data_IF_461942247363
#
_entry.id   IF_461942247363
#
_cell.length_a   1.000
_cell.length_b   1.000
_cell.length_c   1.000
_cell.angle_alpha   90.00
_cell.angle_beta   90.00
_cell.angle_gamma   90.00
#
_symmetry.space_group_name_H-M   'P 1'
#
loop_
_entity.id
_entity.type
_entity.pdbx_description
1 polymer ?
#
# COMPACT_ATOMS: atom_id res chain seq x y z
N UNK A 1 -39.07 -17.54 -1.31
CA UNK A 1 -39.32 -17.98 -2.55
C UNK A 1 -38.89 -17.47 -3.83
N UNK A 2 -37.71 -17.47 -4.64
CA UNK A 2 -36.77 -16.90 -5.11
C UNK A 2 -37.94 -16.28 -6.26
N UNK A 3 -37.89 -15.22 -6.50
CA UNK A 3 -38.96 -14.58 -8.26
C UNK A 3 -37.82 -14.78 -9.12
N UNK A 4 -38.81 -14.89 -9.97
CA UNK A 4 -38.49 -15.17 -11.75
C UNK A 4 -38.63 -13.77 -12.63
N UNK A 5 -37.61 -13.54 -12.90
CA UNK A 5 -37.30 -12.68 -14.09
C UNK A 5 -37.18 -12.67 -15.79
N UNK A 6 -37.95 -11.87 -16.32
CA UNK A 6 -37.34 -11.56 -17.89
C UNK A 6 -36.51 -10.35 -17.68
N UNK A 7 -35.17 -10.53 -18.55
CA UNK A 7 -34.68 -9.51 -18.73
C UNK A 7 -35.32 -8.17 -19.55
N UNK A 8 -36.73 -8.00 -19.86
CA UNK A 8 -37.22 -7.05 -20.04
C UNK A 8 -37.76 -6.70 -18.75
N UNK A 9 -38.22 -7.71 -17.94
CA UNK A 9 -38.37 -6.95 -16.89
C UNK A 9 -37.31 -5.78 -15.78
N UNK A 10 -36.13 -6.89 -15.54
CA UNK A 10 -35.22 -5.87 -15.31
C UNK A 10 -34.74 -4.70 -16.32
N UNK A 11 -35.17 -4.46 -17.43
CA UNK A 11 -34.78 -3.50 -18.51
C UNK A 11 -36.05 -2.45 -18.09
N UNK A 12 -37.08 -2.59 -17.16
CA UNK A 12 -37.93 -1.30 -17.04
C UNK A 12 -37.66 -0.89 -15.98
N UNK A 13 -36.67 -1.26 -15.20
CA UNK A 13 -36.15 -0.61 -14.19
C UNK A 13 -34.89 -0.18 -14.15
N UNK A 14 -35.07 0.89 -14.81
CA UNK A 14 -33.76 1.72 -15.17
C UNK A 14 -33.41 3.39 -14.81
N UNK A 15 -34.54 3.48 -13.75
CA UNK A 15 -34.60 4.93 -13.12
C UNK A 15 -33.98 5.04 -12.02
N UNK A 16 -33.62 6.42 -11.63
CA UNK A 16 -33.14 6.65 -10.15
C UNK A 16 -34.22 6.16 -9.12
N UNK A 17 -35.17 6.17 -9.15
CA UNK A 17 -36.52 5.66 -8.02
C UNK A 17 -36.62 3.81 -8.61
N UNK A 18 -35.89 3.59 -9.47
CA UNK A 18 -36.21 2.27 -9.63
C UNK A 18 -34.80 1.45 -10.44
N UNK A 19 -34.00 0.99 -9.63
CA UNK A 19 -32.74 0.53 -10.78
C UNK A 19 -32.59 -0.99 -9.82
N UNK A 20 -32.39 -1.96 -10.92
CA UNK A 20 -32.16 -3.45 -10.71
C UNK A 20 -31.14 -3.44 -12.17
N UNK A 21 -30.04 -4.77 -11.63
CA UNK A 21 -29.25 -4.93 -12.85
C UNK A 21 -29.19 -6.12 -12.65
N UNK A 22 -28.72 -7.23 -13.92
CA UNK A 22 -28.08 -8.50 -13.53
C UNK A 22 -26.65 -8.84 -13.33
N UNK A 23 -26.12 -9.59 -12.61
CA UNK A 23 -24.81 -10.48 -12.39
C UNK A 23 -24.99 -12.07 -12.26
N UNK A 24 -24.20 -12.25 -12.69
CA UNK A 24 -24.09 -13.66 -13.01
C UNK A 24 -25.77 -14.77 -13.14
N UNK A 25 -26.68 -13.79 -13.81
CA UNK A 25 -28.45 -14.31 -14.23
C UNK A 25 -29.23 -14.51 -12.63
N UNK A 26 -28.53 -13.82 -10.96
CA UNK A 26 -29.04 -13.19 -10.45
C UNK A 26 -29.91 -11.98 -10.41
N UNK A 27 -31.11 -11.42 -9.93
CA UNK A 27 -31.50 -9.76 -10.45
C UNK A 27 -31.70 -9.38 -8.86
N UNK A 28 -30.77 -7.91 -8.95
CA UNK A 28 -30.50 -7.18 -7.66
C UNK A 28 -31.37 -6.10 -8.07
N UNK A 29 -32.03 -5.75 -6.85
CA UNK A 29 -32.46 -4.61 -6.43
C UNK A 29 -31.91 -3.17 -5.75
N UNK A 30 -31.25 -2.33 -6.47
CA UNK A 30 -30.02 -1.34 -6.16
C UNK A 30 -30.81 -0.35 -5.61
N UNK A 31 -32.09 0.03 -5.95
CA UNK A 31 -32.68 1.33 -5.60
C UNK A 31 -32.84 1.85 -4.22
N UNK A 32 -32.67 1.37 -3.21
CA UNK A 32 -32.09 1.86 -2.18
C UNK A 32 -30.56 2.15 -1.83
N UNK A 33 -29.83 0.82 -2.29
CA UNK A 33 -28.29 1.07 -2.33
C UNK A 33 -27.20 1.89 -2.90
N UNK A 34 -28.11 2.54 -4.13
CA UNK A 34 -27.32 3.08 -4.63
C UNK A 34 -26.78 4.46 -4.28
N UNK A 35 -27.29 5.11 -3.20
CA UNK A 35 -26.54 5.85 -2.58
C UNK A 35 -25.58 5.64 -1.47
N UNK A 36 -25.23 4.47 -1.07
CA UNK A 36 -24.05 3.83 -0.37
C UNK A 36 -23.02 3.04 -1.19
N UNK A 37 -23.73 2.84 -2.63
CA UNK A 37 -22.12 2.21 -3.53
C UNK A 37 -21.17 2.97 -3.48
N UNK A 38 -19.87 2.73 -3.03
CA UNK A 38 -18.70 3.20 -3.01
C UNK A 38 -18.38 4.12 -4.04
N UNK A 39 -18.73 3.64 -4.97
CA UNK A 39 -18.34 4.34 -6.43
C UNK A 39 -19.49 5.47 -6.64
N UNK A 40 -20.25 5.62 -6.13
CA UNK A 40 -21.46 6.26 -6.53
C UNK A 40 -22.82 6.31 -7.06
N UNK A 41 -23.63 7.08 -6.92
CA UNK A 41 -24.74 6.62 -7.59
C UNK A 41 -24.68 6.47 -8.88
N UNK A 42 -23.60 7.81 -9.48
CA UNK A 42 -23.89 7.97 -11.09
C UNK A 42 -23.11 6.83 -11.92
N UNK A 43 -22.08 6.01 -11.18
CA UNK A 43 -21.94 4.45 -12.25
C UNK A 43 -23.05 3.48 -12.19
N UNK A 44 -24.00 3.48 -11.03
CA UNK A 44 -25.14 2.15 -11.10
C UNK A 44 -25.84 2.90 -12.45
N UNK A 45 -26.24 3.98 -12.42
CA UNK A 45 -27.40 4.37 -13.64
C UNK A 45 -26.86 4.13 -15.09
N UNK A 46 -25.60 3.78 -15.57
CA UNK A 46 -25.23 3.66 -16.50
C UNK A 46 -25.82 1.98 -16.78
N UNK A 47 -25.59 1.20 -15.58
CA UNK A 47 -26.10 -0.02 -15.76
C UNK A 47 -27.49 -0.48 -15.24
N UNK A 48 -27.91 0.29 -15.11
CA UNK A 48 -29.42 0.19 -14.42
C UNK A 48 -30.45 -0.27 -15.75
N UNK A 49 -31.10 -1.46 -15.62
CA UNK A 49 -31.92 -2.21 -16.16
C UNK A 49 -30.80 -3.16 -17.39
N UNK A 50 -29.64 -3.56 -16.46
CA UNK A 50 -28.88 -4.15 -18.13
C UNK A 50 -28.17 -5.59 -17.30
N UNK A 51 -27.95 -6.15 -18.01
CA UNK A 51 -26.49 -7.41 -17.35
C UNK A 51 -25.12 -6.37 -17.34
N UNK A 52 -24.93 -6.66 -16.11
CA UNK A 52 -23.56 -5.40 -15.45
C UNK A 52 -22.69 -6.30 -15.14
N UNK A 53 -22.78 -8.34 -15.34
CA UNK A 53 -21.72 -8.96 -14.80
C UNK A 53 -20.17 -8.87 -15.01
N UNK A 54 -19.94 -8.60 -16.21
CA UNK A 54 -18.75 -8.04 -16.90
C UNK A 54 -18.21 -6.69 -15.77
N UNK A 55 -18.86 -5.80 -15.74
CA UNK A 55 -18.77 -4.61 -15.38
C UNK A 55 -18.50 -4.85 -13.71
N UNK A 56 -19.18 -5.88 -13.22
CA UNK A 56 -19.12 -5.87 -11.72
C UNK A 56 -17.43 -7.24 -11.56
N UNK A 57 -17.27 -7.43 -12.11
CA UNK A 57 -16.35 -8.91 -11.96
C UNK A 57 -15.08 -7.69 -12.27
N UNK A 58 -15.04 -6.64 -13.13
CA UNK A 58 -14.16 -6.03 -13.04
C UNK A 58 -13.75 -5.18 -12.20
N UNK A 59 -14.44 -4.69 -11.09
CA UNK A 59 -14.48 -4.05 -10.42
C UNK A 59 -14.68 -4.25 -8.59
N UNK A 60 -15.07 -5.88 -9.18
CA UNK A 60 -15.84 -6.31 -7.46
C UNK A 60 -15.29 -7.76 -7.81
N UNK A 61 -15.32 -8.72 -6.30
CA UNK A 61 -14.80 -10.19 -5.77
C UNK A 61 -15.80 -10.88 -5.30
N UNK A 62 -15.78 -12.23 -5.52
CA UNK A 62 -16.73 -12.84 -4.45
C UNK A 62 -17.17 -12.57 -3.26
N UNK A 63 -16.44 -12.11 -2.55
CA UNK A 63 -16.82 -12.19 -1.08
C UNK A 63 -17.64 -10.62 -1.33
N UNK A 64 -18.18 -9.49 -1.62
CA UNK A 64 -18.78 -8.60 -1.78
C UNK A 64 -20.15 -9.41 -2.66
N UNK A 65 -19.79 -10.15 -3.28
CA UNK A 65 -21.71 -10.84 -3.73
C UNK A 65 -22.05 -11.46 -2.57
N UNK A 66 -21.29 -12.52 -2.11
CA UNK A 66 -21.67 -12.68 -0.56
C UNK A 66 -21.74 -11.81 0.41
N UNK A 67 -21.87 -11.05 0.65
CA UNK A 67 -22.24 -9.98 1.41
C UNK A 67 -23.55 -9.31 1.54
N UNK A 68 -23.50 -8.39 0.18
CA UNK A 68 -24.70 -8.22 -0.54
C UNK A 68 -25.74 -9.21 -0.87
N UNK A 69 -25.87 -10.35 -1.30
CA UNK A 69 -26.58 -11.21 -1.94
C UNK A 69 -27.52 -11.48 -1.00
N UNK A 70 -27.84 -11.99 0.51
CA UNK A 70 -28.92 -12.05 1.06
C UNK A 70 -29.70 -10.54 1.51
N UNK A 71 -29.15 -9.42 1.11
CA UNK A 71 -30.10 -8.39 1.83
C UNK A 71 -30.48 -7.61 0.11
N UNK A 72 -29.82 -7.95 -1.30
CA UNK A 72 -30.37 -6.61 -2.43
C UNK A 72 -30.80 -7.88 -3.59
N UNK A 73 -30.39 -9.00 -3.38
CA UNK A 73 -31.32 -10.21 -4.25
C UNK A 73 -32.67 -10.31 -4.06
N UNK A 74 -33.12 -10.01 -5.16
CA UNK A 74 -34.51 -10.19 -5.54
C UNK A 74 -34.83 -11.54 -6.38
N UNK A 75 -34.44 -11.59 -6.67
CA UNK A 75 -34.45 -13.45 -7.43
C UNK A 75 -33.38 -13.32 -8.83
N UNK A 76 -34.18 -14.24 -9.63
CA UNK A 76 -33.03 -14.55 -10.61
C UNK A 76 -33.81 -14.98 -11.84
N UNK A 77 -32.93 -14.96 -13.21
CA UNK A 77 -33.76 -14.75 -14.41
C UNK A 77 -33.89 -16.34 -14.90
N UNK A 78 -35.00 -16.22 -15.52
CA UNK A 78 -35.99 -16.84 -16.39
C UNK A 78 -34.86 -18.07 -17.09
N UNK A 79 -33.71 -17.61 -17.43
CA UNK A 79 -32.70 -18.61 -18.26
C UNK A 79 -31.97 -18.82 -17.42
N UNK A 80 -32.21 -18.91 -15.91
CA UNK A 80 -31.24 -19.30 -14.99
C UNK A 80 -31.48 -20.63 -14.97
N UNK A 81 -30.87 -22.07 -14.72
CA UNK A 81 -31.08 -23.56 -14.87
C UNK A 81 -31.71 -23.41 -12.98
N UNK A 82 -33.09 -24.24 -13.04
CA UNK A 82 -33.58 -24.34 -11.73
C UNK A 82 -32.96 -25.22 -11.39
N UNK A 83 -31.87 -25.29 -10.09
CA UNK A 83 -31.42 -26.41 -9.64
C UNK A 83 -32.43 -27.29 -8.81
N UNK A 84 -32.74 -28.67 -9.39
CA UNK A 84 -33.57 -29.10 -8.43
C UNK A 84 -33.45 -29.44 -7.15
N UNK A 85 -34.16 -29.67 -6.38
CA UNK A 85 -34.61 -29.80 -4.65
C UNK A 85 -33.71 -30.88 -5.10
N UNK A 86 -32.37 -30.75 -4.08
CA UNK A 86 -31.26 -32.01 -3.33
C UNK A 86 -32.42 -32.64 -2.44
N UNK A 87 -32.03 -34.09 -2.14
CA UNK A 87 -32.99 -34.66 -1.61
C UNK A 87 -32.89 -33.93 0.07
N UNK A 88 -33.59 -34.11 0.65
CA UNK A 88 -33.59 -34.20 2.32
C UNK A 88 -33.27 -35.38 2.99
N UNK A 89 -31.49 -35.30 3.37
CA UNK A 89 -31.27 -36.03 4.35
C UNK A 89 -31.74 -36.22 5.11
N UNK A 90 -32.50 -37.69 5.24
CA UNK A 90 -33.46 -38.15 6.07
C UNK A 90 -32.12 -38.61 7.36
N UNK A 91 -32.70 -38.26 8.87
CA UNK A 91 -31.94 -38.81 9.47
C UNK A 91 -31.36 -40.02 9.64
N UNK A 92 -30.23 -40.85 9.52
CA UNK A 92 -30.45 -42.57 10.41
C UNK A 92 -29.09 -42.27 11.36
N UNK A 93 -29.61 -42.88 12.27
CA UNK A 93 -29.20 -42.78 13.90
C UNK A 93 -28.16 -44.24 13.76
N UNK A 94 -26.91 -44.18 14.81
CA UNK A 94 -26.36 -44.90 15.30
C UNK A 94 -24.78 -45.12 15.37
N UNK A 95 -23.74 -44.80 16.41
CA UNK A 95 -24.33 -45.65 17.76
C UNK A 95 -24.21 -44.93 19.39
N UNK A 96 -24.63 -44.38 20.16
CA UNK A 96 -24.64 -44.33 21.46
C UNK A 96 -23.60 -45.73 22.00
N UNK A 97 -22.34 -45.09 22.09
CA UNK A 97 -21.28 -45.35 23.06
C UNK A 97 -21.13 -44.63 24.00
N UNK A 98 -21.42 -44.38 25.58
CA UNK A 98 -20.80 -43.99 26.82
C UNK A 98 -19.29 -44.11 27.11
N UNK A 99 -18.57 -43.24 26.89
CA UNK A 99 -17.03 -43.42 27.54
C UNK A 99 -17.03 -42.47 28.60
N UNK A 100 -16.94 -43.23 29.52
CA UNK A 100 -16.77 -41.89 31.09
C UNK A 100 -14.98 -41.07 30.61
N UNK A 101 -15.08 -39.90 31.14
CA UNK A 101 -13.62 -38.88 31.15
C UNK A 101 -13.02 -40.01 31.83
N UNK A 102 -12.05 -39.87 31.18
CA UNK A 102 -10.49 -40.51 31.99
C UNK A 102 -10.42 -39.47 33.08
N UNK A 103 -9.99 -39.87 34.34
CA UNK A 103 -9.29 -38.72 35.00
C UNK A 103 -7.58 -38.83 34.54
N UNK A 104 -7.15 -37.85 34.80
CA UNK A 104 -5.67 -37.56 34.13
C UNK A 104 -4.71 -37.88 35.78
N UNK A 105 -4.34 -39.17 35.37
CA UNK A 105 -2.94 -39.39 36.26
C UNK A 105 -1.94 -38.32 35.94
N UNK A 106 -1.67 -37.92 37.48
CA UNK A 106 -0.40 -37.26 36.91
C UNK A 106 0.99 -38.22 36.69
N UNK A 107 1.92 -37.88 36.11
CA UNK A 107 2.90 -38.12 35.64
C UNK A 107 3.96 -37.33 35.00
N UNK A 108 5.08 -36.68 35.08
CA UNK A 108 6.01 -35.96 35.50
C UNK A 108 6.07 -35.10 34.13
N UNK A 109 5.73 -33.77 33.87
CA UNK A 109 6.01 -33.32 32.67
C UNK A 109 7.30 -32.39 32.89
N UNK A 110 8.05 -32.89 32.35
CA UNK A 110 9.84 -31.97 32.08
C UNK A 110 9.28 -30.67 31.55
N UNK A 111 9.78 -29.54 32.94
CA UNK A 111 9.47 -28.44 32.59
C UNK A 111 10.30 -28.24 31.28
N UNK A 112 9.71 -27.94 30.20
CA UNK A 112 10.08 -26.71 29.21
C UNK A 112 9.25 -25.38 29.75
N UNK A 113 10.54 -24.45 30.16
CA UNK A 113 9.52 -23.45 30.96
C UNK A 113 8.70 -22.69 29.31
N UNK A 114 6.99 -22.53 29.52
CA UNK A 114 6.63 -21.53 29.08
C UNK A 114 6.67 -20.11 29.23
N UNK A 115 7.76 -19.49 28.75
CA UNK A 115 7.87 -17.83 29.52
C UNK A 115 6.18 -17.26 29.83
N UNK A 116 6.02 -17.08 30.66
CA UNK A 116 4.64 -16.21 31.42
C UNK A 116 4.90 -14.96 30.76
N UNK A 117 3.91 -14.51 29.26
CA UNK A 117 4.68 -13.29 28.43
C UNK A 117 3.81 -12.60 29.70
N UNK A 118 4.94 -11.68 30.58
CA UNK A 118 4.82 -10.78 31.33
C UNK A 118 4.00 -9.60 30.56
N UNK A 119 3.57 -8.97 31.47
CA UNK A 119 2.62 -7.85 30.89
C UNK A 119 3.86 -6.50 30.66
N UNK A 120 3.66 -5.59 29.56
CA UNK A 120 4.97 -4.72 28.85
C UNK A 120 5.08 -3.41 30.26
N UNK A 121 5.49 -2.49 30.51
CA UNK A 121 5.87 -1.55 31.78
C UNK A 121 4.59 -0.75 30.95
N UNK A 122 4.05 0.14 31.56
CA UNK A 122 2.97 0.89 31.13
C UNK A 122 3.66 2.14 30.49
N UNK A 123 3.66 2.38 29.09
CA UNK A 123 4.41 3.95 28.62
C UNK A 123 3.06 4.67 27.96
N UNK A 124 3.24 6.22 28.19
CA UNK A 124 2.68 7.32 27.23
C UNK A 124 1.71 7.93 28.01
N UNK A 125 0.85 8.56 27.68
CA UNK A 125 -0.24 9.86 28.02
C UNK A 125 -1.11 9.16 29.35
N UNK A 126 -1.20 7.97 29.54
CA UNK A 126 -2.35 7.53 30.63
C UNK A 126 -3.61 7.90 30.47
N UNK A 127 -4.23 8.55 29.43
CA UNK A 127 -5.57 9.44 28.80
C UNK A 127 -5.66 8.48 28.27
N UNK A 128 -6.88 8.18 28.51
CA UNK A 128 -7.72 7.25 27.81
C UNK A 128 -8.09 7.02 26.89
N UNK A 129 -7.45 6.12 26.12
CA UNK A 129 -7.28 6.42 24.07
C UNK A 129 -6.32 7.15 23.02
N UNK A 130 -6.00 7.74 24.20
CA UNK A 130 -4.63 8.54 23.79
C UNK A 130 -3.40 7.79 22.92
N UNK A 131 -3.51 6.68 23.81
CA UNK A 131 -2.41 5.85 23.07
C UNK A 131 -2.56 3.65 23.21
N UNK A 132 -2.10 3.48 21.98
CA UNK A 132 -2.03 2.15 21.88
C UNK A 132 -2.15 1.08 23.35
N UNK A 133 -3.37 0.77 23.57
CA UNK A 133 -3.39 -0.57 24.46
C UNK A 133 -2.43 -1.03 24.86
N UNK A 134 -1.40 -1.65 23.93
CA UNK A 134 -0.37 -2.47 23.93
C UNK A 134 0.74 -2.84 24.46
N UNK A 135 0.96 -1.10 24.81
CA UNK A 135 1.94 -1.00 25.93
C UNK A 135 1.33 -0.25 27.69
N UNK A 136 0.36 -0.26 27.44
CA UNK A 136 -0.43 -0.09 28.44
C UNK A 136 -1.41 -0.81 29.31
N UNK A 137 -0.60 -2.15 29.31
CA UNK A 137 -1.15 -3.04 30.12
C UNK A 137 -1.93 -4.47 29.35
N UNK A 138 -1.84 -4.04 28.15
CA UNK A 138 -2.38 -5.55 27.26
C UNK A 138 -1.01 -6.20 26.36
N UNK A 139 -1.14 -7.38 26.74
CA UNK A 139 -0.42 -8.27 25.98
C UNK A 139 -1.03 -7.97 24.57
N UNK A 140 0.04 -8.59 23.54
CA UNK A 140 0.00 -8.03 22.50
C UNK A 140 0.81 -9.50 21.13
N UNK A 141 -0.01 -10.43 20.58
CA UNK A 141 1.00 -11.66 19.91
C UNK A 141 1.90 -11.20 18.74
N UNK A 142 1.61 -9.50 18.99
CA UNK A 142 2.37 -8.83 17.32
C UNK A 142 3.07 -7.67 18.00
N UNK A 143 3.08 -7.60 18.91
CA UNK A 143 4.04 -6.44 19.92
C UNK A 143 5.08 -6.86 20.99
N UNK A 144 5.97 -6.43 21.12
CA UNK A 144 6.95 -6.64 21.85
C UNK A 144 8.06 -5.96 22.97
N UNK A 145 8.89 -6.02 23.35
CA UNK A 145 9.54 -4.94 24.26
C UNK A 145 10.08 -4.27 23.29
N UNK A 146 10.70 -4.63 21.84
CA UNK A 146 11.65 -3.75 20.94
C UNK A 146 10.73 -2.58 20.17
N UNK A 147 9.53 -3.44 20.16
CA UNK A 147 8.19 -2.37 19.69
C UNK A 147 8.27 -1.10 20.54
N UNK A 148 8.10 -1.44 21.90
CA UNK A 148 7.94 -0.50 22.83
C UNK A 148 9.09 0.45 22.89
N UNK A 149 10.34 -0.46 23.34
CA UNK A 149 11.48 0.46 22.95
C UNK A 149 11.90 1.48 21.91
N UNK A 150 11.68 1.31 20.96
CA UNK A 150 11.32 2.06 19.45
C UNK A 150 10.47 3.15 19.63
N UNK A 151 9.40 2.96 19.94
CA UNK A 151 8.29 3.66 19.95
C UNK A 151 8.47 5.13 21.12
N UNK A 152 9.56 4.41 22.50
CA UNK A 152 9.82 5.62 23.58
C UNK A 152 10.44 6.21 22.79
N UNK A 153 12.14 5.90 22.09
CA UNK A 153 13.33 6.68 21.47
C UNK A 153 12.40 7.45 20.19
N UNK A 154 11.26 7.01 19.28
CA UNK A 154 11.01 7.90 18.48
C UNK A 154 10.36 9.04 19.04
N UNK A 155 9.87 8.82 19.98
CA UNK A 155 8.62 9.36 20.62
C UNK A 155 9.44 11.07 20.70
N UNK A 156 10.32 10.33 21.99
CA UNK A 156 11.12 11.80 22.40
C UNK A 156 11.63 12.50 21.45
N UNK A 157 11.94 11.93 20.35
CA UNK A 157 12.81 12.89 19.10
C UNK A 157 11.18 13.40 18.50
N UNK A 158 10.46 13.02 18.45
CA UNK A 158 9.49 13.53 18.07
C UNK A 158 8.83 14.62 18.61
N UNK A 159 8.29 14.65 20.27
CA UNK A 159 7.94 15.72 20.79
C UNK A 159 9.19 16.73 21.21
N UNK A 160 10.32 16.32 21.21
CA UNK A 160 11.05 17.16 21.72
C UNK A 160 11.20 17.87 20.08
N UNK A 161 11.68 17.52 19.41
CA UNK A 161 12.27 17.91 17.91
C UNK A 161 11.56 18.65 16.98
N UNK A 162 10.37 17.90 17.09
CA UNK A 162 9.66 18.04 15.89
C UNK A 162 7.94 18.78 16.13
N UNK A 163 7.66 18.10 17.16
CA UNK A 163 5.63 18.80 17.21
C UNK A 163 5.77 20.54 17.81
N UNK A 164 7.06 20.89 18.40
CA UNK A 164 7.07 22.14 18.82
C UNK A 164 6.82 23.28 17.49
N UNK A 165 7.53 22.55 16.37
CA UNK A 165 7.93 23.52 14.87
C UNK A 165 7.36 22.75 14.09
N UNK A 166 6.31 21.64 13.79
CA UNK A 166 5.59 21.01 12.83
C UNK A 166 4.84 22.42 11.85
N UNK A 167 4.27 22.87 13.05
CA UNK A 167 2.89 23.91 12.24
C UNK A 167 3.67 25.33 11.59
N UNK A 168 4.48 25.75 12.16
CA UNK A 168 5.58 26.59 11.69
C UNK A 168 6.32 25.62 10.02
N UNK A 169 6.46 24.91 10.15
CA UNK A 169 7.06 24.36 8.89
C UNK A 169 5.79 23.96 7.70
N UNK A 170 5.02 23.33 8.18
CA UNK A 170 3.72 23.64 7.08
C UNK A 170 3.63 24.87 6.79
N UNK A 171 2.93 26.04 7.58
CA UNK A 171 2.78 27.45 7.11
C UNK A 171 4.14 28.00 6.14
N UNK A 172 5.14 27.34 6.15
CA UNK A 172 6.38 27.89 5.31
C UNK A 172 6.58 26.77 4.74
N UNK A 173 5.35 25.73 4.59
CA UNK A 173 5.44 25.27 3.46
C UNK A 173 7.04 24.05 3.21
N UNK A 174 7.79 24.44 4.06
CA UNK A 174 9.14 23.53 4.15
C UNK A 174 9.37 22.98 5.78
N UNK A 175 9.79 21.60 5.27
CA UNK A 175 10.50 20.98 6.72
C UNK A 175 12.34 21.20 6.61
N UNK A 176 12.94 21.57 7.86
CA UNK A 176 14.09 21.89 7.68
C UNK A 176 15.18 20.45 7.33
N UNK A 177 16.11 20.15 6.77
CA UNK A 177 16.71 19.27 5.92
C UNK A 177 17.29 19.01 6.81
N UNK A 178 17.71 19.33 8.03
CA UNK A 178 18.48 18.43 9.11
C UNK A 178 16.95 17.67 9.34
N UNK A 179 16.62 17.52 9.69
CA UNK A 179 15.22 16.85 10.36
C UNK A 179 15.55 15.10 9.61
N UNK A 180 15.44 15.82 8.30
CA UNK A 180 15.42 14.23 7.42
C UNK A 180 16.66 13.50 7.57
N UNK A 181 18.01 14.68 7.64
CA UNK A 181 19.48 14.56 8.28
C UNK A 181 19.69 13.01 9.37
N UNK A 182 18.81 13.52 10.39
CA UNK A 182 18.46 13.13 11.51
C UNK A 182 17.90 12.03 11.40
N UNK A 183 16.41 11.86 10.68
CA UNK A 183 16.29 10.74 10.26
C UNK A 183 17.17 9.42 9.88
N UNK A 184 18.22 9.95 9.13
CA UNK A 184 19.37 9.25 8.69
C UNK A 184 20.29 8.63 9.72
N UNK A 185 20.78 9.85 10.47
CA UNK A 185 21.69 9.73 11.82
C UNK A 185 21.44 8.66 12.67
N UNK A 186 19.63 8.31 12.64
CA UNK A 186 19.23 7.74 14.05
C UNK A 186 19.05 6.07 12.99
N UNK A 187 19.17 6.18 12.08
CA UNK A 187 18.77 4.73 11.08
C UNK A 187 17.93 4.68 10.66
N UNK A 188 16.84 5.08 11.24
CA UNK A 188 15.48 5.60 10.99
C UNK A 188 14.85 4.89 9.14
N UNK A 189 15.89 5.67 8.40
CA UNK A 189 15.47 5.58 6.92
C UNK A 189 16.06 3.95 6.75
N UNK A 190 16.83 3.43 7.44
CA UNK A 190 16.67 1.67 6.69
C UNK A 190 15.78 1.01 7.16
N UNK A 191 14.63 1.19 7.88
CA UNK A 191 13.40 0.90 8.78
C UNK A 191 12.24 1.02 7.61
N UNK A 192 12.60 2.01 6.82
CA UNK A 192 11.42 2.54 6.14
C UNK A 192 11.52 2.30 4.78
N UNK A 193 11.58 0.99 4.34
CA UNK A 193 11.70 0.93 2.80
C UNK A 193 10.67 -0.82 2.31
N UNK A 194 9.63 -0.90 3.10
CA UNK A 194 9.32 -2.27 3.22
C UNK A 194 9.67 -3.25 2.66
N UNK A 195 11.00 -3.53 3.45
CA UNK A 195 11.62 -4.77 2.84
C UNK A 195 12.83 -5.37 4.19
N UNK A 196 12.90 -6.25 4.05
CA UNK A 196 14.54 -7.36 5.28
C UNK A 196 15.44 -5.62 5.83
N UNK A 197 15.40 -5.74 6.38
CA UNK A 197 17.05 -4.42 7.11
C UNK A 197 18.03 -4.55 6.08
N UNK A 198 18.48 -3.77 5.22
CA UNK A 198 19.28 -3.47 4.80
C UNK A 198 20.70 -3.70 4.77
N UNK A 199 21.09 -4.61 5.82
CA UNK A 199 22.62 -4.40 6.95
C UNK A 199 23.55 -3.71 5.83
N UNK A 200 23.76 -4.38 5.14
CA UNK A 200 24.82 -3.91 4.16
C UNK A 200 25.18 -2.65 3.56
N UNK A 201 24.08 -1.92 3.56
CA UNK A 201 24.00 -0.36 3.07
C UNK A 201 23.73 0.52 4.27
N UNK A 202 24.00 0.04 5.52
CA UNK A 202 23.48 0.73 6.65
C UNK A 202 24.76 0.97 7.41
N UNK A 203 24.90 2.30 7.92
CA UNK A 203 26.00 2.59 8.57
C UNK A 203 25.65 3.44 9.98
N UNK A 204 24.57 3.92 10.00
CA UNK A 204 23.70 4.29 11.02
C UNK A 204 22.41 3.02 11.45
N UNK A 205 22.54 2.71 12.94
CA UNK A 205 21.75 2.25 13.32
C UNK A 205 20.32 2.39 14.29
N UNK A 206 19.65 1.97 14.34
CA UNK A 206 18.46 2.09 15.12
C UNK A 206 18.71 1.55 16.90
N UNK A 207 19.07 2.69 17.49
CA UNK A 207 19.60 2.37 18.96
C UNK A 207 18.76 1.14 19.48
N UNK A 208 17.54 1.04 19.72
CA UNK A 208 16.67 0.51 20.77
C UNK A 208 16.50 -1.19 19.92
N UNK A 209 16.71 -1.15 18.41
CA UNK A 209 16.18 -2.19 18.25
C UNK A 209 17.65 -2.58 16.79
N UNK A 210 18.19 -3.93 17.23
CA UNK A 210 18.87 -4.35 16.59
C UNK A 210 18.35 -5.19 15.31
N UNK A 211 18.97 -5.18 14.04
CA UNK A 211 18.48 -5.30 12.65
C UNK A 211 17.87 -6.59 12.51
N UNK A 212 18.62 -7.66 13.45
CA UNK A 212 18.31 -9.03 13.27
C UNK A 212 16.78 -9.11 14.42
N UNK A 213 16.34 -8.19 15.01
CA UNK A 213 15.00 -8.54 15.34
C UNK A 213 13.90 -7.56 14.50
N UNK A 214 14.37 -6.80 13.54
CA UNK A 214 13.46 -5.66 13.11
C UNK A 214 12.36 -6.60 12.17
N UNK A 215 11.56 -5.85 12.18
CA UNK A 215 9.96 -6.42 11.29
C UNK A 215 9.43 -5.15 11.16
N UNK A 216 8.41 -5.64 10.31
CA UNK A 216 7.18 -4.62 9.72
C UNK A 216 6.56 -3.83 10.59
N UNK A 217 6.22 -4.32 12.00
CA UNK A 217 5.34 -3.77 12.87
C UNK A 217 6.55 -2.23 13.31
N UNK A 218 7.79 -2.40 13.51
CA UNK A 218 8.35 -1.37 14.03
C UNK A 218 8.58 -0.38 13.27
N UNK A 219 8.74 -1.00 11.87
CA UNK A 219 8.36 -0.02 10.02
C UNK A 219 6.95 1.03 10.54
N UNK A 220 6.07 0.46 11.26
CA UNK A 220 4.96 1.00 11.07
C UNK A 220 4.50 1.75 12.52
N UNK A 221 5.34 1.72 13.43
CA UNK A 221 5.76 2.21 14.62
C UNK A 221 6.61 4.06 14.39
N UNK A 222 7.49 3.58 13.36
CA UNK A 222 8.30 4.93 13.23
C UNK A 222 6.81 5.67 12.63
N UNK A 223 6.34 5.14 11.73
CA UNK A 223 5.10 5.86 10.94
C UNK A 223 4.06 6.65 11.58
N UNK A 224 3.77 5.47 12.55
CA UNK A 224 2.79 6.16 13.64
C UNK A 224 3.12 7.31 14.53
N UNK A 225 4.44 7.06 15.21
CA UNK A 225 5.21 8.33 15.97
C UNK A 225 5.59 9.32 15.08
N UNK A 226 5.79 9.42 13.73
CA UNK A 226 6.03 10.76 12.65
C UNK A 226 4.35 11.53 12.33
N UNK A 227 3.47 10.39 12.70
CA UNK A 227 2.24 10.98 12.54
C UNK A 227 1.68 11.52 13.51
N UNK A 228 1.82 11.16 14.67
CA UNK A 228 1.12 12.13 15.95
C UNK A 228 0.91 13.37 16.36
N UNK A 229 2.20 13.96 15.17
CA UNK A 229 2.39 15.27 14.91
C UNK A 229 0.97 15.94 14.25
N UNK A 230 0.20 15.48 13.91
CA UNK A 230 -1.39 15.81 13.11
C UNK A 230 -0.57 16.37 11.99
N UNK A 231 0.14 16.56 11.10
CA UNK A 231 0.74 17.07 9.95
C UNK A 231 0.75 15.76 8.84
N UNK A 232 -0.17 16.13 7.84
CA UNK A 232 0.15 14.97 6.93
C UNK A 232 1.25 15.89 5.62
N UNK A 233 1.53 16.93 5.68
CA UNK A 233 2.66 17.77 5.55
C UNK A 233 4.22 16.89 5.66
N UNK A 234 4.05 17.05 6.92
CA UNK A 234 5.34 16.75 7.77
C UNK A 234 5.72 14.99 7.34
N UNK A 235 4.56 14.42 7.39
CA UNK A 235 4.76 13.04 7.28
C UNK A 235 5.25 12.73 5.41
N UNK A 236 4.21 12.82 4.92
CA UNK A 236 4.78 13.01 3.74
C UNK A 236 6.24 13.37 2.87
N UNK A 237 6.74 14.30 3.86
CA UNK A 237 8.20 15.14 3.86
C UNK A 237 8.97 13.65 3.69
N UNK A 238 8.94 12.98 5.00
CA UNK A 238 9.35 12.04 5.65
C UNK A 238 9.43 11.18 4.71
N UNK A 239 8.28 10.82 4.61
CA UNK A 239 8.26 9.18 4.30
C UNK A 239 7.57 9.22 2.97
N UNK A 240 7.14 9.61 2.70
CA UNK A 240 6.14 10.21 1.58
C UNK A 240 6.25 9.55 0.16
N UNK A 241 7.48 10.43 -0.37
CA UNK A 241 8.51 9.97 -1.46
C UNK A 241 9.58 8.83 -0.98
N UNK A 242 10.28 8.66 -0.34
CA UNK A 242 11.11 8.40 0.17
C UNK A 242 10.46 6.29 0.45
N UNK A 243 9.55 6.32 0.92
CA UNK A 243 9.09 5.09 1.20
C UNK A 243 8.21 4.14 -0.03
N UNK A 244 8.63 5.02 -1.01
CA UNK A 244 7.93 4.23 -2.16
C UNK A 244 8.90 4.48 -3.27
N UNK A 245 9.85 5.55 -3.59
CA UNK A 245 10.62 5.71 -4.68
C UNK A 245 11.67 4.28 -4.16
N UNK A 246 11.97 4.29 -2.70
CA UNK A 246 13.59 3.69 -2.62
C UNK A 246 13.61 2.04 -2.86
N UNK A 247 11.92 1.80 -2.49
CA UNK A 247 12.01 0.00 -2.19
C UNK A 247 12.39 -0.56 -4.09
N UNK A 248 12.20 -0.03 -4.94
CA UNK A 248 12.17 -0.30 -6.33
C UNK A 248 13.66 -0.34 -7.04
N UNK A 249 14.20 0.61 -6.03
CA UNK A 249 15.84 0.09 -6.26
C UNK A 249 16.11 -0.76 -5.14
N UNK A 250 15.73 -1.22 -4.20
CA UNK A 250 15.95 -2.26 -3.55
C UNK A 250 15.70 -3.54 -4.24
N UNK A 251 14.57 -3.53 -4.96
CA UNK A 251 13.94 -5.12 -5.14
C UNK A 251 14.37 -5.68 -6.36
N UNK A 252 14.79 -3.94 -7.59
CA UNK A 252 15.01 -4.53 -8.86
C UNK A 252 16.03 -3.90 -9.30
N UNK A 253 16.75 -3.07 -8.69
CA UNK A 253 18.03 -2.56 -9.30
C UNK A 253 19.19 -3.20 -9.31
N UNK A 254 20.55 -3.24 -10.06
CA UNK A 254 21.61 -3.70 -10.49
C UNK A 254 22.58 -3.67 -9.11
N UNK A 255 22.91 -4.22 -8.57
CA UNK A 255 24.14 -4.33 -7.82
C UNK A 255 24.66 -3.26 -7.67
N UNK A 256 25.33 -2.78 -8.70
CA UNK A 256 26.14 -1.47 -8.94
C UNK A 256 25.52 -0.23 -8.29
N UNK A 257 24.36 -0.11 -8.83
CA UNK A 257 23.42 0.90 -8.59
C UNK A 257 22.78 1.14 -6.79
N UNK A 258 22.62 -0.27 -6.42
CA UNK A 258 22.60 0.16 -5.13
C UNK A 258 23.44 0.28 -3.97
N UNK A 259 25.12 -0.25 -4.16
CA UNK A 259 25.53 0.19 -3.57
C UNK A 259 26.24 1.04 -3.82
N UNK A 260 25.76 1.88 -4.53
CA UNK A 260 26.05 3.38 -5.18
C UNK A 260 25.03 4.53 -4.33
N UNK A 261 23.80 3.92 -4.54
CA UNK A 261 22.71 4.68 -3.97
C UNK A 261 22.27 4.69 -2.50
N UNK A 262 22.30 3.52 -2.08
CA UNK A 262 21.73 3.16 -0.96
C UNK A 262 22.06 3.38 0.18
N UNK A 263 23.66 3.79 0.20
CA UNK A 263 24.13 4.81 1.38
C UNK A 263 23.89 5.82 1.57
N UNK A 264 23.86 6.65 0.61
CA UNK A 264 23.02 8.15 0.62
C UNK A 264 22.39 8.32 0.92
N UNK A 265 20.70 7.43 0.59
CA UNK A 265 19.88 8.21 0.74
C UNK A 265 19.43 7.23 2.47
N UNK A 266 19.66 6.08 2.81
CA UNK A 266 19.87 5.54 3.79
C UNK A 266 20.70 6.65 5.44
N UNK A 267 21.60 7.21 5.01
CA UNK A 267 22.04 8.81 5.38
C UNK A 267 21.22 9.95 5.29
N UNK A 268 20.34 9.95 4.70
CA UNK A 268 19.46 11.04 4.58
C UNK A 268 20.36 11.89 4.04
N UNK A 269 21.91 11.49 3.11
CA UNK A 269 22.41 13.32 2.49
C UNK A 269 21.23 13.34 0.82
N UNK A 270 21.16 12.20 0.85
CA UNK A 270 20.36 11.99 -1.02
C UNK A 270 18.97 11.70 -0.34
N UNK A 271 17.88 12.54 -1.62
CA UNK A 271 16.00 12.00 -1.41
C UNK A 271 16.01 11.12 -2.57
N UNK A 272 15.26 10.29 -2.41
CA UNK A 272 14.61 9.64 -3.57
C UNK A 272 12.80 9.79 -3.40
N UNK A 273 12.46 9.49 -4.84
CA UNK A 273 11.21 9.65 -4.67
C UNK A 273 10.46 8.56 -6.09
N UNK A 274 9.05 8.46 -6.10
CA UNK A 274 8.42 8.10 -7.38
C UNK A 274 7.97 8.35 -8.42
N UNK A 275 8.62 8.73 -9.19
CA UNK A 275 7.74 9.56 -10.24
C UNK A 275 7.24 8.76 -11.36
N UNK A 276 5.34 8.82 -11.44
CA UNK A 276 4.33 7.98 -11.69
C UNK A 276 3.55 8.62 -12.62
N UNK A 277 3.09 9.40 -11.89
CA UNK A 277 1.55 10.04 -12.31
C UNK A 277 2.09 11.18 -13.38
N UNK A 278 0.74 11.29 -14.26
CA UNK A 278 1.40 12.11 -15.44
C UNK A 278 0.45 13.81 -15.36
N UNK A 279 0.23 14.69 -15.99
CA UNK A 279 -1.07 15.37 -16.34
C UNK A 279 -2.31 14.50 -16.53
N UNK A 280 -1.71 13.60 -17.84
CA UNK A 280 -2.99 13.27 -18.32
C UNK A 280 -3.39 11.63 -18.37
N UNK A 281 -2.36 11.04 -17.41
CA UNK A 281 -2.07 9.73 -16.26
C UNK A 281 -2.26 9.67 -14.80
N UNK A 282 -3.24 9.70 -14.37
CA UNK A 282 -3.67 9.13 -12.76
C UNK A 282 -3.56 7.67 -12.54
N UNK A 283 -5.30 7.42 -12.62
CA UNK A 283 -5.82 6.27 -12.20
C UNK A 283 -5.27 5.07 -13.48
N UNK A 284 -5.08 5.75 -14.44
CA UNK A 284 -4.92 4.91 -15.89
C UNK A 284 -3.61 5.11 -16.23
N UNK A 285 -2.42 4.77 -15.22
CA UNK A 285 -0.95 5.02 -15.55
C UNK A 285 -0.59 3.93 -16.76
N UNK A 286 -1.42 3.10 -17.00
CA UNK A 286 -1.01 2.51 -18.35
C UNK A 286 -1.16 2.78 -19.59
N UNK A 287 -1.74 3.91 -19.30
CA UNK A 287 -1.53 5.05 -20.90
C UNK A 287 -0.46 6.22 -20.62
N UNK A 288 0.63 6.11 -19.30
CA UNK A 288 1.68 7.19 -19.55
C UNK A 288 2.15 7.49 -20.98
N UNK A 289 2.91 8.50 -21.01
CA UNK A 289 3.34 9.15 -22.33
C UNK A 289 4.53 9.27 -22.04
N UNK A 290 4.90 9.96 -20.54
CA UNK A 290 6.44 10.06 -20.94
C UNK A 290 6.96 8.80 -21.03
N UNK A 291 8.23 9.45 -22.01
CA UNK A 291 8.89 8.24 -23.53
C UNK A 291 10.23 8.13 -22.76
N UNK A 292 10.86 6.79 -23.17
CA UNK A 292 12.17 6.47 -22.97
C UNK A 292 12.69 5.67 -24.59
N UNK A 293 13.30 6.92 -25.38
CA UNK A 293 13.78 5.75 -26.46
C UNK A 293 15.43 5.55 -26.37
N UNK A 294 15.51 4.09 -26.49
CA UNK A 294 16.82 4.22 -26.19
C UNK A 294 17.72 4.50 -27.84
N UNK A 295 19.27 4.82 -27.15
CA UNK A 295 19.86 5.62 -28.23
C UNK A 295 20.20 4.91 -29.27
N UNK A 296 20.96 5.16 -30.42
CA UNK A 296 21.41 4.50 -31.71
C UNK A 296 22.52 3.48 -31.17
N UNK A 297 23.52 3.99 -30.48
CA UNK A 297 24.22 2.98 -29.84
C UNK A 297 24.00 1.95 -28.88
N UNK A 298 22.50 1.78 -28.36
CA UNK A 298 22.71 1.31 -26.90
C UNK A 298 22.20 1.42 -25.96
N UNK A 299 23.24 2.42 -25.56
CA UNK A 299 23.86 2.63 -23.96
C UNK A 299 22.78 3.62 -23.32
N UNK A 300 22.09 4.54 -23.52
CA UNK A 300 21.02 5.65 -22.92
C UNK A 300 19.67 5.50 -23.24
N UNK A 301 18.93 5.61 -22.41
CA UNK A 301 17.14 5.77 -22.64
C UNK A 301 17.38 7.43 -22.80
N UNK A 302 17.07 7.88 -24.00
CA UNK A 302 16.56 9.44 -24.07
C UNK A 302 15.29 9.83 -23.54
N UNK A 303 15.22 10.40 -22.32
CA UNK A 303 14.04 10.74 -21.83
C UNK A 303 13.21 11.49 -21.91
N UNK A 304 12.17 11.66 -22.36
CA UNK A 304 11.18 12.90 -22.53
C UNK A 304 9.88 13.12 -21.97
N UNK A 305 9.16 14.13 -21.17
CA UNK A 305 8.04 14.04 -20.97
C UNK A 305 7.87 14.70 -19.08
N UNK A 306 6.59 14.21 -18.94
CA UNK A 306 5.86 15.37 -17.56
C UNK A 306 5.88 14.45 -16.98
N UNK A 307 5.86 14.64 -15.33
CA UNK A 307 5.31 13.52 -13.96
C UNK A 307 4.82 15.22 -13.29
N UNK A 308 3.34 14.73 -12.84
CA UNK A 308 2.72 15.38 -11.61
C UNK A 308 2.11 14.68 -10.19
N UNK A 309 2.39 15.64 -9.17
CA UNK A 309 2.23 15.16 -8.22
C UNK A 309 3.20 14.13 -7.23
N UNK A 310 4.03 14.92 -7.86
CA UNK A 310 5.71 13.81 -7.28
C UNK A 310 6.28 14.39 -5.83
N UNK A 311 5.69 13.78 -4.48
CA UNK A 311 6.18 14.33 -3.94
C UNK A 311 7.67 13.91 -3.34
N UNK A 312 8.10 14.95 -2.73
CA UNK A 312 8.87 15.33 -2.25
C UNK A 312 10.20 15.42 -3.53
N UNK A 313 9.43 15.58 -4.51
CA UNK A 313 10.46 15.91 -6.09
C UNK A 313 11.26 16.90 -6.28
N UNK A 314 10.65 17.91 -5.30
CA UNK A 314 11.68 19.26 -5.23
C UNK A 314 13.18 18.82 -4.81
N UNK A 315 13.09 18.37 -3.88
CA UNK A 315 14.49 17.79 -2.66
C UNK A 315 14.63 16.38 -3.40
N UNK A 316 14.62 15.29 -3.98
CA UNK A 316 15.26 14.04 -4.87
C UNK A 316 16.01 14.34 -5.81
N UNK A 317 17.46 13.64 -5.32
CA UNK A 317 18.40 13.98 -6.64
C UNK A 317 18.07 12.32 -7.24
N UNK A 318 17.19 11.48 -6.78
CA UNK A 318 17.20 10.37 -7.48
C UNK A 318 15.45 10.11 -7.76
N UNK A 319 14.93 9.78 -8.88
CA UNK A 319 13.43 9.38 -9.20
C UNK A 319 13.14 8.08 -10.15
N UNK A 320 12.53 7.09 -9.26
CA UNK A 320 12.18 6.04 -9.86
C UNK A 320 11.24 6.34 -10.83
N UNK A 321 11.56 6.35 -11.85
CA UNK A 321 9.92 6.85 -12.96
C UNK A 321 9.63 6.04 -13.63
N UNK A 322 8.49 6.00 -13.71
CA UNK A 322 7.76 5.07 -14.99
C UNK A 322 7.80 5.78 -16.61
N UNK A 323 7.69 4.71 -16.84
CA UNK A 323 8.49 5.54 -19.02
C UNK A 323 7.66 4.36 -19.51
N UNK A 324 6.86 5.17 -20.94
CA UNK A 324 7.15 4.25 -22.23
C UNK A 324 8.46 3.77 -22.26
N UNK A 325 8.56 2.19 -22.83
CA UNK A 325 9.93 1.98 -23.55
C UNK A 325 9.72 1.07 -24.72
N UNK A 326 7.98 1.21 -24.96
CA UNK A 326 7.66 -0.03 -26.14
C UNK A 326 6.18 0.27 -26.51
N UNK A 327 5.04 -0.45 -26.93
CA UNK A 327 4.15 -0.11 -27.62
C UNK A 327 2.88 0.15 -26.49
N UNK A 328 1.89 0.39 -26.50
CA UNK A 328 0.46 0.60 -25.37
C UNK A 328 0.51 -0.18 -24.71
N UNK A 329 -0.45 0.44 -23.66
CA UNK A 329 -0.65 -0.49 -22.45
C UNK A 329 0.31 -1.24 -21.78
N UNK A 330 0.32 -1.75 -20.27
CA UNK A 330 1.42 -2.22 -19.78
C UNK A 330 2.44 -2.73 -19.95
N UNK A 331 2.48 -3.34 -21.24
CA UNK A 331 3.98 -3.88 -21.31
C UNK A 331 4.45 -3.30 -21.93
N UNK A 332 3.96 -2.30 -22.35
CA UNK A 332 5.01 -0.83 -22.88
C UNK A 332 6.12 -0.52 -21.93
N UNK A 333 5.57 -0.45 -20.61
CA UNK A 333 6.31 0.26 -19.23
C UNK A 333 7.36 -0.03 -18.63
N UNK A 334 8.16 0.43 -18.72
CA UNK A 334 9.21 0.32 -17.71
C UNK A 334 9.88 1.01 -16.88
N UNK A 335 10.42 0.86 -15.70
CA UNK A 335 10.83 1.41 -14.65
C UNK A 335 12.47 2.10 -14.79
N UNK A 336 12.81 3.45 -15.06
CA UNK A 336 14.07 3.75 -14.69
C UNK A 336 14.03 4.64 -13.43
N UNK A 337 15.90 4.53 -12.94
CA UNK A 337 15.71 5.08 -11.96
C UNK A 337 16.63 6.33 -12.56
N UNK A 338 16.26 7.97 -12.66
CA UNK A 338 16.64 9.23 -13.17
C UNK A 338 17.06 9.24 -12.30
N UNK A 339 18.94 10.08 -12.25
CA UNK A 339 19.23 11.35 -11.31
C UNK A 339 19.14 12.78 -11.63
N UNK A 340 19.12 13.31 -10.79
CA UNK A 340 18.74 15.18 -10.92
C UNK A 340 20.26 15.45 -11.91
N UNK A 341 21.14 14.90 -11.27
CA UNK A 341 22.35 15.14 -12.59
C UNK A 341 23.26 15.22 -13.84
N UNK A 342 22.07 14.49 -14.29
CA UNK A 342 21.98 13.98 -15.62
C UNK A 342 22.07 14.91 -16.65
N UNK A 343 21.34 16.00 -16.00
CA UNK A 343 20.84 17.05 -16.95
C UNK A 343 19.52 16.73 -17.63
N UNK A 344 18.89 18.22 -18.00
CA UNK A 344 17.39 18.03 -18.30
C UNK A 344 16.38 17.49 -17.35
N UNK A 345 16.79 17.64 -16.43
CA UNK A 345 15.17 17.63 -15.42
C UNK A 345 15.23 18.75 -14.84
N UNK A 346 14.32 18.91 -14.77
CA UNK A 346 13.48 20.57 -13.75
C UNK A 346 12.08 20.21 -13.13
N UNK A 347 12.30 20.88 -12.06
CA UNK A 347 11.38 20.41 -11.09
C UNK A 347 10.57 22.26 -10.37
N UNK A 348 9.25 22.11 -10.46
CA UNK A 348 8.57 23.01 -10.04
C UNK A 348 7.83 22.82 -9.13
N UNK A 349 7.44 23.27 -7.70
CA UNK A 349 7.29 22.95 -7.07
C UNK A 349 5.06 23.38 -6.96
N UNK A 350 4.16 22.44 -6.55
CA UNK A 350 2.46 22.70 -6.66
C UNK A 350 2.46 23.07 -5.39
N UNK A 351 1.19 24.51 -5.68
CA UNK A 351 0.53 24.79 -4.62
C UNK A 351 -0.76 23.61 -4.61
N UNK A 352 -0.67 23.29 -3.12
CA UNK A 352 -1.80 22.20 -3.03
C UNK A 352 -2.35 23.09 -1.32
N UNK A 353 -3.96 22.09 -1.37
CA UNK A 353 -5.03 22.38 -0.71
C UNK A 353 -4.21 22.40 1.02
N UNK A 354 -3.91 21.07 1.29
CA UNK A 354 -3.01 20.74 2.24
C UNK A 354 -1.79 19.88 1.76
N UNK A 355 -1.02 19.51 2.64
CA UNK A 355 0.28 18.58 2.91
C UNK A 355 1.36 19.86 2.61
N UNK A 356 1.04 20.81 2.67
CA UNK A 356 1.89 21.96 2.36
C UNK A 356 3.77 21.69 2.28
N UNK A 357 3.92 20.92 3.38
CA UNK A 357 5.15 20.96 3.82
C UNK A 357 6.25 19.35 2.58
N UNK A 358 5.34 18.96 1.97
CA UNK A 358 5.68 17.24 2.20
C UNK A 358 5.92 17.71 0.18
N UNK A 359 6.27 18.98 0.08
CA UNK A 359 6.84 19.27 -1.29
C UNK A 359 6.48 18.50 -2.67
N UNK A 360 4.91 18.32 -2.72
CA UNK A 360 4.22 18.18 -4.04
C UNK A 360 4.75 18.90 -5.36
N UNK A 361 5.40 17.70 -6.37
CA UNK A 361 6.48 18.64 -7.21
C UNK A 361 5.66 18.51 -8.58
N UNK A 362 5.75 18.80 -9.64
CA UNK A 362 5.90 18.66 -11.24
C UNK A 362 7.29 18.96 -11.57
N UNK A 363 7.50 18.00 -12.24
CA UNK A 363 8.97 17.06 -12.82
C UNK A 363 8.92 16.97 -14.51
N UNK A 364 9.81 17.93 -15.10
CA UNK A 364 9.64 17.94 -16.74
C UNK A 364 11.16 17.11 -16.94
N UNK A 365 10.87 15.92 -18.08
CA UNK A 365 12.79 15.53 -18.55
C UNK A 365 12.73 15.81 -19.77
N UNK A 366 13.48 16.68 -20.42
CA UNK A 366 14.19 17.09 -21.42
C UNK A 366 15.51 16.24 -21.89
N UNK A 367 15.33 15.70 -23.01
CA UNK A 367 16.07 14.68 -23.42
C UNK A 367 17.69 14.45 -22.23
N UNK A 368 17.06 13.69 -21.35
CA UNK A 368 17.45 13.15 -20.35
C UNK A 368 18.33 11.81 -20.70
N UNK A 369 19.44 11.66 -20.76
CA UNK A 369 20.57 10.87 -21.11
C UNK A 369 20.39 9.68 -19.96
N UNK A 370 19.93 8.91 -19.60
CA UNK A 370 19.64 7.77 -18.48
C UNK A 370 20.39 6.53 -19.11
N UNK A 371 21.51 6.13 -18.09
CA UNK A 371 22.16 4.57 -18.68
C UNK A 371 21.30 3.52 -18.22
N UNK A 372 21.55 2.49 -19.66
CA UNK A 372 20.72 1.16 -19.67
C UNK A 372 20.89 0.39 -18.17
N UNK A 373 22.09 0.98 -17.55
CA UNK A 373 22.40 0.11 -16.35
C UNK A 373 21.16 0.79 -15.02
N UNK A 374 20.34 2.16 -15.66
CA UNK A 374 19.37 2.52 -14.54
C UNK A 374 18.49 1.88 -14.56
N UNK A 375 17.97 1.06 -15.53
CA UNK A 375 17.06 0.48 -15.91
C UNK A 375 16.58 -0.91 -14.42
N UNK A 376 15.50 -0.13 -13.80
CA UNK A 376 14.93 -1.07 -12.56
C UNK A 376 14.07 -2.32 -13.29
N UNK A 377 14.65 -3.49 -12.90
CA UNK A 377 13.92 -4.64 -13.41
C UNK A 377 14.47 -5.32 -14.91
N UNK A 378 13.55 -5.35 -15.50
CA UNK A 378 12.90 -5.90 -16.94
C UNK A 378 12.44 -4.59 -18.03
N UNK A 379 12.86 -4.54 -19.23
CA UNK A 379 12.33 -3.36 -19.87
C UNK A 379 11.04 -3.66 -20.14
N UNK A 380 9.71 -3.06 -20.13
CA UNK A 380 8.54 -3.83 -20.62
C UNK A 380 7.78 -4.31 -19.08
N UNK A 381 8.11 -4.32 -17.95
CA UNK A 381 7.61 -5.04 -17.11
C UNK A 381 7.47 -4.36 -15.80
N UNK A 382 7.45 -2.97 -15.81
CA UNK A 382 7.17 -1.96 -14.98
C UNK A 382 6.16 -2.26 -14.25
N UNK A 383 4.99 -3.05 -14.51
CA UNK A 383 3.86 -3.28 -14.19
C UNK A 383 4.19 -4.57 -13.37
N UNK A 384 4.70 -5.17 -13.97
CA UNK A 384 5.20 -6.97 -13.15
C UNK A 384 5.84 -6.64 -12.06
N UNK A 385 5.62 -6.02 -11.02
CA UNK A 385 5.75 -6.58 -10.01
C UNK A 385 5.53 -7.82 -9.87
N UNK A 386 6.33 -8.75 -9.16
CA UNK A 386 5.76 -9.77 -8.77
C UNK A 386 5.44 -9.59 -7.33
N UNK A 387 4.08 -9.13 -7.41
CA UNK A 387 3.15 -9.38 -6.01
C UNK A 387 2.15 -11.13 -6.57
N UNK A 388 2.96 -12.17 -6.44
CA UNK A 388 2.40 -12.94 -6.35
C UNK A 388 2.54 -14.09 -4.95
N UNK A 389 1.13 -13.78 -4.30
CA UNK A 389 0.88 -14.67 -3.08
C UNK A 389 1.43 -16.24 -3.51
N UNK A 390 2.70 -16.43 -3.27
CA UNK A 390 3.33 -17.48 -3.32
C UNK A 390 1.83 -18.39 -2.29
N UNK A 391 1.06 -19.35 -2.38
CA UNK A 391 0.49 -20.39 -1.56
C UNK A 391 1.47 -20.45 -0.15
N UNK A 392 0.90 -20.40 1.11
CA UNK A 392 1.65 -20.61 2.00
C UNK A 392 1.27 -22.66 1.83
N UNK A 393 2.70 -23.19 1.29
CA UNK A 393 2.36 -25.09 1.28
C UNK A 393 3.69 -25.47 1.52
N UNK A 394 4.06 -25.97 2.89
CA UNK A 394 4.71 -26.79 2.91
C UNK A 394 6.05 -26.30 3.22
N UNK A 395 6.73 -26.21 4.24
CA UNK A 395 8.02 -26.30 5.09
C UNK A 395 7.86 -27.47 6.23
N UNK A 396 8.32 -28.35 5.93
CA UNK A 396 8.21 -29.87 6.72
C UNK A 396 9.80 -29.88 7.86
#
# INVERSE_FOLDING_TARGET
>A
MSQTFSKADVASHNKGDSLWIIVDEDVYDLTKFQDDHPGGKKILTRVAGKDASKQFWKYHNEGILKKYKPSLQIGSLDSKPKSEPKPELKAEAKPSTTLAAPVPTKAPVQSSQEEEAEALEQYGSQIPFADPSWYQNYHSAYYNESHAALRAEVREWVESEIEPFVTEWDEKKDVPREIFLEAGRRGYLAGLLGVKYPVEYTQNRVKSVPPEKWDLFHEMIITDELSRVGSGGFVWNMIGGFGIGGPPLVKFGKKSLKDRILPGILTGEKRICLAITEPDAGSDVANLTCEAKLSEDGKHYIVNGEKKWITNGIWSDYFTTAVRTGGEGMNGVSLLLIERDMGGVSTRRMDCQGVWSSGTTYITFEDVKVPVENLLGKENQGFKGKFSPKPFDTYS
#
